data_IF_996715286563
#
_entry.id   IF_996715286563
#
_cell.length_a   1.000
_cell.length_b   1.000
_cell.length_c   1.000
_cell.angle_alpha   90.00
_cell.angle_beta   90.00
_cell.angle_gamma   90.00
#
_symmetry.space_group_name_H-M   'P 1'
#
loop_
_entity.id
_entity.type
_entity.pdbx_description
1 polymer ?
#
# COMPACT_ATOMS: atom_id res chain seq x y z
N UNK A 1 -23.15 -16.56 -0.38
CA UNK A 1 -22.59 -16.45 -2.55
C UNK A 1 -22.78 -15.11 -2.08
N UNK A 2 -22.98 -14.11 -1.96
CA UNK A 2 -23.27 -12.49 -2.11
C UNK A 2 -21.71 -11.89 -1.27
N UNK A 3 -21.86 -12.30 0.00
CA UNK A 3 -20.65 -11.57 0.58
C UNK A 3 -19.31 -11.97 -0.44
N UNK A 4 -18.98 -13.34 -0.25
CA UNK A 4 -18.05 -13.96 -1.52
C UNK A 4 -17.49 -12.91 -2.96
N UNK A 5 -18.58 -12.58 -3.31
CA UNK A 5 -18.50 -11.69 -4.44
C UNK A 5 -18.54 -10.42 -3.72
N UNK A 6 -18.73 -9.84 -3.18
CA UNK A 6 -18.64 -8.40 -2.67
C UNK A 6 -17.12 -8.18 -2.39
N UNK A 7 -16.99 -8.95 -1.58
CA UNK A 7 -15.38 -9.18 -1.21
C UNK A 7 -14.31 -9.25 -2.10
N UNK A 8 -14.50 -10.07 -3.14
CA UNK A 8 -13.41 -10.33 -4.59
C UNK A 8 -13.62 -9.30 -5.34
N UNK A 9 -15.01 -8.51 -5.53
CA UNK A 9 -15.28 -7.03 -6.32
C UNK A 9 -14.27 -6.02 -5.78
N UNK A 10 -14.75 -6.11 -4.01
CA UNK A 10 -13.55 -4.64 -3.16
C UNK A 10 -12.39 -5.01 -3.54
N UNK A 11 -11.88 -6.79 -3.35
CA UNK A 11 -9.94 -6.70 -3.74
C UNK A 11 -9.80 -6.19 -5.24
N UNK A 12 -10.50 -6.79 -5.76
CA UNK A 12 -10.38 -6.73 -7.57
C UNK A 12 -10.36 -4.70 -7.32
N UNK A 13 -11.09 -4.07 -7.10
CA UNK A 13 -11.22 -2.72 -7.04
C UNK A 13 -10.11 -1.91 -6.32
N UNK A 14 -9.40 -3.15 -4.97
CA UNK A 14 -8.84 -2.45 -4.68
C UNK A 14 -7.52 -2.28 -5.27
N UNK A 15 -6.86 -3.54 -6.21
CA UNK A 15 -5.80 -4.12 -6.83
C UNK A 15 -5.77 -2.97 -7.88
N UNK A 16 -6.97 -2.76 -8.71
CA UNK A 16 -7.25 -1.80 -9.46
C UNK A 16 -6.49 -0.44 -9.68
N UNK A 17 -7.76 0.43 -8.44
CA UNK A 17 -7.69 1.68 -8.15
C UNK A 17 -6.15 1.74 -7.31
N UNK A 18 -5.53 0.98 -6.90
CA UNK A 18 -3.45 0.95 -6.50
C UNK A 18 -2.80 1.50 -7.80
N UNK A 19 -3.60 0.07 -8.08
CA UNK A 19 -2.22 0.66 -9.75
C UNK A 19 -2.55 1.68 -10.73
N UNK A 20 -3.66 2.13 -10.40
CA UNK A 20 -4.10 3.17 -11.33
C UNK A 20 -3.23 4.45 -10.56
N UNK A 21 -3.72 4.12 -9.36
CA UNK A 21 -3.40 5.82 -7.89
C UNK A 21 -2.02 5.68 -8.16
N UNK A 22 -0.79 5.07 -8.06
CA UNK A 22 0.17 4.55 -7.49
C UNK A 22 1.10 4.47 -8.74
N UNK A 23 0.60 4.19 -9.93
CA UNK A 23 1.20 3.02 -10.56
C UNK A 23 2.09 4.80 -11.52
N UNK A 24 1.46 5.68 -11.42
CA UNK A 24 1.52 7.43 -11.91
C UNK A 24 3.19 7.33 -11.65
N UNK A 25 3.31 7.53 -10.05
CA UNK A 25 4.24 7.81 -8.91
C UNK A 25 5.28 6.55 -9.98
N UNK A 26 5.43 5.46 -10.03
CA UNK A 26 6.59 4.49 -10.20
C UNK A 26 6.94 4.69 -11.75
N UNK A 27 5.99 4.70 -12.65
CA UNK A 27 6.22 4.74 -14.32
C UNK A 27 6.48 5.99 -14.37
N UNK A 28 6.27 7.38 -13.51
CA UNK A 28 6.67 8.56 -14.18
C UNK A 28 7.92 8.99 -13.31
N UNK A 29 8.82 8.08 -12.77
CA UNK A 29 10.18 8.40 -12.91
C UNK A 29 10.81 6.95 -13.43
N UNK A 30 10.45 6.09 -14.04
CA UNK A 30 10.78 5.25 -14.90
C UNK A 30 10.91 5.84 -16.51
N UNK A 31 10.24 7.04 -16.75
CA UNK A 31 10.04 7.06 -18.16
C UNK A 31 11.42 8.80 -17.89
N UNK A 32 11.80 9.08 -16.71
CA UNK A 32 12.95 9.87 -17.15
C UNK A 32 14.25 9.68 -17.45
N UNK A 33 14.53 8.35 -17.54
CA UNK A 33 15.52 8.65 -18.86
C UNK A 33 15.44 7.42 -19.69
N UNK A 34 15.65 8.36 -21.12
CA UNK A 34 15.11 7.26 -21.78
C UNK A 34 16.15 6.26 -22.61
N UNK A 35 17.17 5.65 -22.03
CA UNK A 35 17.94 5.02 -22.26
C UNK A 35 18.05 3.50 -21.23
N UNK A 36 17.01 3.43 -20.34
CA UNK A 36 17.08 2.48 -20.02
C UNK A 36 15.57 1.45 -20.59
N UNK A 37 16.27 -0.11 -20.38
CA UNK A 37 15.01 -0.83 -21.44
C UNK A 37 13.88 -1.26 -20.56
N UNK A 38 13.05 -0.97 -21.00
CA UNK A 38 11.60 -1.14 -20.34
C UNK A 38 11.24 -2.17 -20.02
N UNK A 39 11.90 -3.40 -20.53
CA UNK A 39 11.53 -4.80 -20.19
C UNK A 39 12.60 -4.85 -18.58
N UNK A 40 13.34 -4.51 -18.31
CA UNK A 40 14.27 -3.99 -16.91
C UNK A 40 13.67 -3.23 -16.03
N UNK A 41 13.13 -2.31 -16.48
CA UNK A 41 11.89 -1.35 -15.65
C UNK A 41 10.78 -1.66 -14.93
N UNK A 42 10.31 -2.82 -15.87
CA UNK A 42 9.05 -3.43 -15.94
C UNK A 42 9.43 -4.63 -14.62
N UNK A 43 10.64 -5.44 -14.94
CA UNK A 43 10.94 -6.41 -13.93
C UNK A 43 11.15 -6.07 -12.69
N UNK A 44 11.93 -4.73 -12.41
CA UNK A 44 12.29 -4.10 -11.26
C UNK A 44 10.84 -3.59 -10.33
N UNK A 45 9.76 -3.36 -11.32
CA UNK A 45 8.14 -3.13 -10.36
C UNK A 45 7.72 -4.78 -10.40
N UNK A 46 7.77 -5.89 -11.00
CA UNK A 46 7.30 -6.73 -10.55
C UNK A 46 7.54 -7.82 -9.98
N UNK A 47 8.90 -7.96 -9.94
CA UNK A 47 9.54 -8.73 -8.93
C UNK A 47 9.17 -8.47 -7.30
N UNK A 48 9.89 -7.18 -6.82
CA UNK A 48 9.65 -6.39 -5.98
C UNK A 48 7.92 -6.88 -5.37
N UNK A 49 7.46 -6.15 -6.05
CA UNK A 49 5.63 -6.68 -6.16
C UNK A 49 5.09 -8.10 -5.66
N UNK A 50 5.78 -8.95 -6.11
CA UNK A 50 5.63 -10.48 -5.82
C UNK A 50 6.50 -10.80 -4.77
N UNK A 51 7.74 -10.53 -4.21
CA UNK A 51 8.25 -11.16 -3.54
C UNK A 51 8.35 -10.22 -2.40
N UNK A 52 8.72 -8.62 -2.11
CA UNK A 52 8.60 -7.87 -0.99
C UNK A 52 7.64 -8.41 0.26
N UNK A 53 6.53 -8.41 -0.05
CA UNK A 53 5.16 -8.41 0.69
C UNK A 53 5.16 -10.12 1.39
N UNK A 54 5.94 -10.91 0.98
CA UNK A 54 6.35 -12.16 1.54
C UNK A 54 7.11 -12.43 2.94
N UNK A 55 8.11 -11.15 2.92
CA UNK A 55 9.12 -11.08 3.98
C UNK A 55 8.88 -10.47 5.42
N UNK A 56 7.55 -9.91 5.41
CA UNK A 56 6.96 -9.28 6.62
C UNK A 56 5.39 -9.43 6.21
N UNK A 57 4.36 -9.06 7.20
CA UNK A 57 3.08 -8.73 7.60
C UNK A 57 3.21 -7.91 8.50
N UNK A 58 3.76 -7.06 9.08
CA UNK A 58 3.34 -6.21 9.58
C UNK A 58 2.60 -4.67 9.55
N UNK A 59 2.46 -4.42 8.00
CA UNK A 59 1.76 -3.25 7.56
C UNK A 59 0.17 -3.77 7.22
N UNK A 60 0.36 -5.16 6.67
CA UNK A 60 -1.05 -6.28 7.02
C UNK A 60 -1.69 -6.18 8.61
N UNK A 61 -1.37 -6.96 9.18
CA UNK A 61 -1.25 -6.45 10.27
C UNK A 61 -1.98 -5.66 11.12
N UNK A 62 -1.02 -4.09 11.04
CA UNK A 62 -1.71 -3.06 11.15
C UNK A 62 -3.00 -2.48 10.65
N UNK A 63 -3.21 -3.19 9.41
CA UNK A 63 -4.24 -2.82 8.41
C UNK A 63 -5.41 -3.45 8.69
N UNK A 64 -5.45 -4.94 9.24
CA UNK A 64 -6.85 -6.09 9.44
C UNK A 64 -6.76 -5.51 10.72
N UNK A 65 -6.12 -5.87 11.72
CA UNK A 65 -6.03 -6.24 12.99
C UNK A 65 -6.07 -4.22 13.72
N UNK A 66 -5.58 -3.12 13.88
CA UNK A 66 -5.14 -2.21 13.99
C UNK A 66 -6.44 -0.86 14.59
N UNK A 67 -7.37 -1.26 13.66
CA UNK A 67 -8.66 -0.29 13.58
C UNK A 67 -9.74 -0.54 14.32
N UNK A 68 -10.35 -1.97 14.05
CA UNK A 68 -11.38 -2.43 13.96
C UNK A 68 -11.36 -3.86 14.72
N UNK A 69 -12.17 -4.82 15.84
CA UNK A 69 -11.98 -6.00 15.90
C UNK A 69 -12.85 -6.76 14.32
N UNK A 70 -12.22 -7.27 13.35
CA UNK A 70 -13.02 -7.82 12.80
C UNK A 70 -13.52 -9.55 12.70
N UNK A 71 -13.23 -9.56 14.08
CA UNK A 71 -13.89 -11.36 14.17
C UNK A 71 -15.46 -10.94 14.05
N UNK A 72 -16.10 -10.19 14.00
CA UNK A 72 -17.58 -10.71 13.99
C UNK A 72 -17.94 -9.99 12.73
N UNK A 73 -19.59 -10.46 11.99
CA UNK A 73 -20.38 -10.11 11.17
C UNK A 73 -20.53 -8.47 10.95
N UNK A 74 -20.22 -7.41 11.97
CA UNK A 74 -20.54 -5.99 12.02
C UNK A 74 -18.74 -6.01 11.72
N UNK A 75 -18.37 -6.42 12.25
CA UNK A 75 -16.55 -5.60 12.16
C UNK A 75 -16.29 -5.93 10.00
N UNK A 76 -16.57 -7.51 9.64
CA UNK A 76 -16.82 -7.27 8.26
C UNK A 76 -17.49 -6.32 7.57
N UNK A 77 -18.50 -6.01 8.18
CA UNK A 77 -19.69 -5.49 7.23
C UNK A 77 -18.52 -3.39 7.10
N UNK A 78 -18.30 -3.28 8.25
CA UNK A 78 -17.67 -2.26 8.88
C UNK A 78 -16.27 -1.94 7.62
N UNK A 79 -15.11 -3.41 7.88
CA UNK A 79 -14.00 -3.19 6.66
C UNK A 79 -14.84 -3.11 5.20
N UNK A 80 -16.02 -4.15 4.46
CA UNK A 80 -16.05 -4.20 3.25
C UNK A 80 -16.68 -2.18 2.55
N UNK A 81 -17.58 -1.74 3.76
CA UNK A 81 -17.93 -0.76 4.12
C UNK A 81 -16.98 0.73 3.44
N UNK A 82 -16.51 0.62 5.07
CA UNK A 82 -14.55 1.45 4.76
C UNK A 82 -13.88 1.31 3.63
N UNK A 83 -13.29 -0.12 3.04
CA UNK A 83 -12.89 -0.26 1.92
C UNK A 83 -13.57 0.46 0.48
N UNK A 84 -14.97 0.36 0.23
CA UNK A 84 -15.13 0.92 -0.39
C UNK A 84 -15.54 1.97 -0.89
N UNK A 85 -15.76 2.63 0.24
CA UNK A 85 -16.04 4.27 0.56
C UNK A 85 -14.22 4.80 -0.19
N UNK A 86 -13.13 4.27 0.71
CA UNK A 86 -12.17 4.84 0.57
C UNK A 86 -11.51 4.65 -1.30
N UNK A 87 -12.22 3.69 -1.85
CA UNK A 87 -12.30 3.35 -3.21
C UNK A 87 -12.27 4.30 -3.97
N UNK A 88 -14.10 4.55 -4.08
CA UNK A 88 -14.75 5.71 -4.17
C UNK A 88 -13.84 6.95 -3.99
N UNK A 89 -13.37 7.39 -2.70
CA UNK A 89 -12.71 8.70 -2.64
C UNK A 89 -11.51 8.67 -3.96
N UNK A 90 -10.66 7.67 -3.32
CA UNK A 90 -9.26 7.75 -4.21
C UNK A 90 -9.46 7.68 -5.62
N UNK A 91 -10.67 6.73 -6.21
CA UNK A 91 -10.86 6.94 -7.79
C UNK A 91 -11.26 8.33 -8.06
N UNK A 92 -12.26 8.70 -7.45
CA UNK A 92 -12.47 10.26 -7.55
C UNK A 92 -11.47 10.81 -7.83
N UNK A 93 -10.48 11.35 -6.61
CA UNK A 93 -9.24 11.69 -6.70
C UNK A 93 -7.84 11.68 -8.07
N UNK A 94 -8.12 10.24 -8.11
CA UNK A 94 -7.21 10.18 -9.19
C UNK A 94 -7.05 10.72 -10.53
N UNK A 95 -9.28 10.67 -10.99
CA UNK A 95 -9.88 11.08 -11.89
C UNK A 95 -9.13 12.21 -12.19
N UNK A 96 -9.01 13.54 -11.03
CA UNK A 96 -9.18 14.57 -11.20
C UNK A 96 -7.19 14.99 -11.09
N UNK A 97 -6.60 14.48 -11.24
CA UNK A 97 -4.78 14.22 -11.23
C UNK A 97 -4.52 14.55 -9.84
N UNK A 98 -5.27 14.29 -8.93
CA UNK A 98 -4.89 14.25 -7.60
C UNK A 98 -3.95 13.19 -7.03
N UNK A 99 -2.85 12.69 -6.77
CA UNK A 99 -2.16 11.84 -5.85
C UNK A 99 -2.77 11.59 -4.45
N UNK A 100 -3.64 10.65 -3.81
CA UNK A 100 -4.02 10.63 -3.07
C UNK A 100 -3.30 9.08 -1.95
N UNK A 101 -2.85 9.29 -0.38
CA UNK A 101 -2.71 8.23 0.09
C UNK A 101 -3.84 7.31 0.22
N UNK A 102 -3.97 6.07 -0.33
CA UNK A 102 -4.90 4.72 -0.45
C UNK A 102 -5.09 4.62 1.38
N UNK A 103 -3.86 4.53 2.02
CA UNK A 103 -3.71 4.57 3.39
C UNK A 103 -4.41 5.32 4.01
N UNK A 104 -4.63 6.60 4.23
CA UNK A 104 -5.75 7.51 5.21
C UNK A 104 -7.04 7.40 4.54
N UNK A 105 -7.04 7.10 3.09
CA UNK A 105 -8.75 6.99 2.57
C UNK A 105 -9.11 5.57 3.26
N UNK A 106 -8.30 4.52 3.32
CA UNK A 106 -8.73 2.99 3.79
C UNK A 106 -8.71 3.15 5.77
N UNK A 107 -8.11 3.83 6.29
CA UNK A 107 -7.83 3.98 7.68
C UNK A 107 -9.46 4.60 8.05
N UNK A 108 -9.14 6.43 7.80
CA UNK A 108 -10.61 6.77 7.31
C UNK A 108 -11.69 6.27 7.20
N UNK A 109 -12.17 5.45 5.89
CA UNK A 109 -13.30 4.65 5.85
C UNK A 109 -13.47 3.61 6.83
N UNK A 110 -12.47 3.06 6.74
CA UNK A 110 -12.98 2.17 8.19
C UNK A 110 -13.46 2.37 9.17
N UNK A 111 -12.57 3.40 10.08
CA UNK A 111 -12.79 4.31 11.23
C UNK A 111 -14.13 4.51 11.21
N UNK A 112 -14.44 5.14 9.92
CA UNK A 112 -15.44 5.50 9.72
C UNK A 112 -16.94 5.01 9.76
N UNK A 113 -16.95 3.57 9.42
CA UNK A 113 -17.58 2.54 8.67
C UNK A 113 -18.04 2.31 10.50
N UNK A 114 -17.21 1.97 11.14
CA UNK A 114 -16.46 1.68 12.80
C UNK A 114 -17.36 2.56 13.75
N UNK A 115 -17.10 3.42 13.80
CA UNK A 115 -18.02 4.98 14.66
C UNK A 115 -19.14 5.17 13.84
N UNK A 116 -19.84 4.66 12.88
CA UNK A 116 -21.04 5.16 12.10
C UNK A 116 -22.04 3.58 12.63
N UNK A 117 -20.98 2.12 12.66
CA UNK A 117 -21.84 0.99 13.67
C UNK A 117 -21.61 1.00 14.96
N UNK A 118 -21.29 2.04 15.73
CA UNK A 118 -20.86 1.77 17.03
C UNK A 118 -19.95 0.97 17.85
N UNK A 119 -18.74 0.47 16.46
CA UNK A 119 -17.64 -0.25 17.21
C UNK A 119 -16.38 0.28 17.76
N UNK A 120 -15.79 -0.42 18.75
CA UNK A 120 -15.14 0.04 19.17
C UNK A 120 -13.65 0.53 18.29
N UNK A 121 -13.69 1.59 18.02
CA UNK A 121 -12.30 2.29 17.13
C UNK A 121 -11.39 2.30 17.94
N UNK A 122 -10.01 2.39 17.11
CA UNK A 122 -8.71 2.33 17.79
C UNK A 122 -8.13 3.86 17.61
N UNK A 123 -8.45 4.66 18.70
CA UNK A 123 -8.46 5.92 18.44
C UNK A 123 -6.63 6.24 18.04
N UNK A 124 -6.33 5.51 19.17
CA UNK A 124 -4.58 5.59 19.49
C UNK A 124 -3.91 5.28 17.85
N UNK A 125 -4.55 3.90 17.27
CA UNK A 125 -4.23 3.52 16.10
C UNK A 125 -4.00 4.56 14.44
N UNK A 126 -5.43 5.02 15.03
CA UNK A 126 -5.93 6.28 14.08
C UNK A 126 -4.98 7.59 13.98
N UNK A 127 -4.67 7.86 15.12
CA UNK A 127 -4.09 9.09 15.83
C UNK A 127 -2.27 8.70 15.13
N UNK A 128 -2.14 7.87 15.33
CA UNK A 128 -0.53 7.26 14.86
C UNK A 128 -0.24 7.41 13.64
N UNK A 129 -1.31 6.78 12.21
CA UNK A 129 -1.68 6.79 11.26
C UNK A 129 -1.63 7.72 10.79
N UNK A 130 -1.87 9.16 11.54
CA UNK A 130 -2.64 10.28 10.63
C UNK A 130 -1.14 11.03 11.18
N UNK A 131 -0.45 10.84 12.48
CA UNK A 131 0.80 11.32 12.68
C UNK A 131 1.58 11.41 11.69
N UNK A 132 2.32 10.06 11.65
CA UNK A 132 3.28 9.27 10.30
C UNK A 132 2.93 9.54 9.21
N UNK A 133 1.30 10.24 8.86
CA UNK A 133 0.62 10.29 6.65
C UNK A 133 1.39 11.75 6.83
N UNK A 134 1.10 12.78 8.34
CA UNK A 134 1.87 14.33 8.50
C UNK A 134 3.40 14.39 8.42
N UNK A 135 3.85 13.30 8.87
CA UNK A 135 5.25 13.48 9.08
C UNK A 135 6.07 13.38 8.34
N UNK A 136 5.70 12.50 7.44
CA UNK A 136 6.53 11.19 6.16
C UNK A 136 7.15 12.27 5.20
N UNK A 137 5.94 13.13 4.64
CA UNK A 137 6.77 14.27 3.73
C UNK A 137 7.60 15.06 4.47
N UNK A 138 7.31 15.77 5.57
CA UNK A 138 8.79 16.51 6.43
C UNK A 138 9.76 16.13 6.33
N UNK A 139 9.89 14.53 6.42
CA UNK A 139 10.95 13.84 6.26
C UNK A 139 11.36 13.27 5.17
N UNK A 140 10.69 13.27 4.08
CA UNK A 140 11.07 13.15 2.90
C UNK A 140 11.50 14.21 2.13
N UNK A 141 10.60 15.69 2.23
CA UNK A 141 11.37 16.77 2.21
C UNK A 141 12.72 17.09 2.91
N UNK A 142 12.79 17.06 3.76
CA UNK A 142 14.32 17.37 4.61
C UNK A 142 15.58 16.39 3.90
N UNK A 143 15.04 14.81 4.10
CA UNK A 143 16.43 14.38 3.26
C UNK A 143 16.39 14.47 1.91
N UNK A 144 15.24 15.18 0.96
CA UNK A 144 15.62 15.68 -0.02
C UNK A 144 16.28 16.96 -0.44
N UNK A 145 16.41 17.39 0.59
CA UNK A 145 17.00 18.57 0.80
C UNK A 145 18.29 18.57 0.98
N UNK A 146 18.53 17.68 1.61
CA UNK A 146 20.07 17.60 2.38
C UNK A 146 20.86 16.81 1.12
N UNK A 147 20.55 15.64 0.68
CA UNK A 147 20.92 15.61 -0.74
C UNK A 147 20.82 16.34 -1.80
N UNK A 148 19.80 17.32 -2.16
CA UNK A 148 20.37 18.57 -2.98
C UNK A 148 21.48 19.81 -2.53
N UNK A 149 21.49 19.41 -1.23
CA UNK A 149 22.83 20.34 -1.13
C UNK A 149 24.17 19.97 -1.59
N UNK A 150 23.74 18.42 -0.93
CA UNK A 150 25.17 17.35 -1.14
C UNK A 150 26.07 17.81 -2.65
N UNK A 151 24.70 17.46 -3.47
CA UNK A 151 25.00 16.92 -4.84
C UNK A 151 25.63 18.34 -5.76
N UNK A 152 25.09 19.40 -5.44
CA UNK A 152 25.69 20.87 -5.69
C UNK A 152 27.66 20.94 -5.32
N UNK A 153 27.96 20.01 -4.63
CA UNK A 153 29.63 19.55 -3.96
C UNK A 153 30.50 18.78 -5.05
N UNK A 154 29.43 18.01 -5.88
CA UNK A 154 29.74 17.09 -6.60
C UNK A 154 30.43 18.03 -7.78
N UNK A 155 31.72 17.65 -8.06
CA UNK A 155 32.45 17.93 -9.71
C UNK A 155 31.81 17.41 -10.86
N UNK A 156 31.69 17.71 -11.93
CA UNK A 156 31.07 17.11 -13.17
C UNK A 156 32.80 16.50 -13.60
N UNK A 157 32.31 15.03 -13.86
CA UNK A 157 33.74 14.40 -14.56
C UNK A 157 32.78 13.35 -15.97
N UNK A 158 33.76 12.97 -16.77
CA UNK A 158 33.44 12.47 -17.65
C UNK A 158 32.14 11.23 -17.72
N UNK A 159 32.52 10.58 -16.81
CA UNK A 159 31.62 9.17 -16.31
C UNK A 159 30.23 10.05 -15.67
N UNK A 160 30.15 11.13 -15.68
CA UNK A 160 28.72 11.34 -14.83
C UNK A 160 27.74 11.12 -15.22
N UNK A 161 27.27 10.52 -17.20
CA UNK A 161 25.76 10.21 -17.15
C UNK A 161 25.61 8.76 -16.78
N UNK A 162 26.75 7.82 -16.88
CA UNK A 162 26.84 6.47 -16.72
C UNK A 162 26.31 6.35 -14.72
N UNK A 163 27.20 7.01 -14.46
CA UNK A 163 27.02 6.83 -12.50
C UNK A 163 25.79 7.29 -11.90
N UNK A 164 24.93 8.86 -12.89
CA UNK A 164 23.42 9.12 -12.85
C UNK A 164 22.29 8.24 -13.36
N UNK A 165 22.97 7.38 -14.38
CA UNK A 165 21.83 6.41 -14.61
C UNK A 165 21.87 5.19 -13.72
N UNK A 166 23.45 4.54 -13.39
CA UNK A 166 22.88 3.76 -12.07
C UNK A 166 22.50 4.08 -10.97
N UNK A 167 22.91 5.31 -10.50
CA UNK A 167 22.08 6.33 -9.36
C UNK A 167 20.13 6.28 -9.52
N UNK A 168 19.66 6.13 -10.56
CA UNK A 168 18.42 6.15 -10.76
C UNK A 168 18.04 4.86 -11.10
N UNK A 169 18.70 3.52 -11.43
CA UNK A 169 17.71 2.66 -11.39
C UNK A 169 18.00 2.18 -10.09
N UNK A 170 19.15 2.64 -9.34
CA UNK A 170 18.90 1.96 -7.64
C UNK A 170 18.03 2.24 -7.17
N UNK A 171 18.02 3.67 -6.79
CA UNK A 171 16.82 4.80 -6.71
C UNK A 171 15.62 4.07 -6.94
N UNK A 172 15.34 3.65 -8.35
CA UNK A 172 13.90 3.27 -8.74
C UNK A 172 13.65 1.54 -8.56
N UNK A 173 14.44 0.78 -8.14
CA UNK A 173 14.71 -0.52 -7.38
C UNK A 173 14.10 -0.45 -5.99
N UNK A 174 14.89 0.69 -5.43
CA UNK A 174 14.78 0.86 -3.89
C UNK A 174 13.17 1.43 -3.48
N UNK A 175 12.67 2.28 -4.33
CA UNK A 175 11.46 2.95 -4.60
C UNK A 175 10.03 1.81 -4.73
N UNK A 176 10.66 1.03 -5.78
CA UNK A 176 9.86 -0.03 -6.44
C UNK A 176 9.86 -1.18 -4.72
N UNK A 177 10.56 -1.41 -4.28
CA UNK A 177 10.90 -2.33 -3.20
C UNK A 177 10.09 -1.96 -1.93
N UNK A 178 10.55 -0.30 -1.69
CA UNK A 178 9.75 0.57 -0.61
C UNK A 178 8.52 0.20 -0.73
N UNK A 179 7.38 0.53 -2.16
CA UNK A 179 6.33 0.91 -2.61
C UNK A 179 5.63 -0.77 -2.14
N UNK A 180 6.11 -1.44 -2.67
CA UNK A 180 5.99 -2.85 -2.79
C UNK A 180 6.03 -3.71 -1.25
N UNK A 181 6.54 -2.71 -0.20
CA UNK A 181 6.74 -3.41 1.24
C UNK A 181 5.56 -2.53 1.82
N UNK A 182 5.07 -1.67 1.53
CA UNK A 182 4.05 -1.06 1.99
C UNK A 182 2.34 -1.25 1.51
N UNK A 183 2.76 -0.81 0.21
CA UNK A 183 1.00 -1.09 -0.43
C UNK A 183 1.20 -2.52 -0.69
N UNK A 184 2.27 -3.22 -1.46
CA UNK A 184 1.58 -4.29 -1.52
C UNK A 184 1.16 -5.23 -0.45
N UNK A 185 1.68 -4.98 0.68
CA UNK A 185 1.10 -5.65 2.01
C UNK A 185 -0.44 -5.13 2.22
N UNK A 186 -1.03 -4.31 1.84
CA UNK A 186 -1.98 -3.75 2.36
C UNK A 186 -2.81 -4.55 1.01
N UNK A 187 -2.68 -4.97 -0.44
CA UNK A 187 -3.25 -6.01 -1.51
C UNK A 187 -3.21 -7.09 -0.61
N UNK A 188 -2.16 -7.39 -0.19
CA UNK A 188 -2.13 -8.92 -0.15
C UNK A 188 -3.19 -9.09 1.53
N UNK A 189 -3.32 -8.42 2.52
CA UNK A 189 -4.59 -7.76 2.95
C UNK A 189 -5.70 -7.95 2.90
N UNK A 190 -5.95 -7.41 2.40
CA UNK A 190 -7.67 -7.39 1.10
C UNK A 190 -7.62 -8.48 0.90
N UNK A 191 -7.22 -9.24 0.03
CA UNK A 191 -6.85 -10.14 -0.75
C UNK A 191 -7.42 -11.63 0.26
N UNK A 192 -6.43 -11.35 1.76
CA UNK A 192 -6.54 -12.69 2.37
C UNK A 192 -7.56 -12.34 2.97
N UNK A 193 -8.20 -11.22 3.64
CA UNK A 193 -9.65 -10.60 3.90
C UNK A 193 -10.59 -11.41 3.47
N UNK A 194 -10.66 -11.09 1.93
CA UNK A 194 -11.75 -11.81 0.90
C UNK A 194 -11.39 -13.21 0.87
N UNK A 195 -10.17 -13.67 0.56
CA UNK A 195 -9.78 -15.15 0.58
C UNK A 195 -10.38 -16.09 1.37
N UNK A 196 -10.59 -15.64 2.59
CA UNK A 196 -11.03 -16.16 3.78
C UNK A 196 -12.20 -16.50 3.71
N UNK A 197 -13.38 -15.31 3.63
CA UNK A 197 -14.75 -15.18 3.39
C UNK A 197 -15.20 -15.90 2.76
N UNK A 198 -14.97 -15.88 1.30
CA UNK A 198 -15.27 -16.65 0.00
C UNK A 198 -14.89 -18.32 0.97
N UNK A 199 -13.32 -18.74 1.37
CA UNK A 199 -13.47 -20.15 1.59
C UNK A 199 -14.34 -20.76 3.36
N UNK A 200 -14.53 -19.92 4.32
CA UNK A 200 -15.27 -20.14 4.80
C UNK A 200 -16.74 -19.99 5.09
N UNK A 201 -17.09 -19.11 4.22
CA UNK A 201 -18.67 -19.12 3.86
C UNK A 201 -18.98 -18.03 5.38
N UNK A 202 -17.78 -17.88 6.38
CA UNK A 202 -18.55 -17.25 7.20
C UNK A 202 -17.95 -15.75 7.39
N UNK A 203 -18.25 -14.89 7.99
CA UNK A 203 -17.94 -13.51 8.17
C UNK A 203 -17.01 -13.30 9.53
N UNK A 204 -17.12 -13.70 10.38
CA UNK A 204 -16.62 -14.06 12.15
C UNK A 204 -15.12 -14.67 11.96
N UNK A 205 -14.14 -14.98 10.45
CA UNK A 205 -13.34 -15.64 10.75
C UNK A 205 -12.25 -14.73 9.81
N UNK A 206 -12.52 -13.82 10.02
CA UNK A 206 -11.13 -12.48 9.62
C UNK A 206 -10.68 -11.90 10.79
N UNK A 207 -9.90 -12.80 11.65
CA UNK A 207 -9.11 -12.79 12.26
C UNK A 207 -7.67 -13.32 12.40
N UNK A 208 -6.94 -13.17 13.02
CA UNK A 208 -5.75 -14.09 12.76
C UNK A 208 -5.53 -15.00 12.69
N UNK A 209 -5.07 -16.21 11.43
CA UNK A 209 -5.39 -17.54 11.18
C UNK A 209 -4.56 -18.03 12.12
N UNK A 210 -4.42 -19.04 12.53
CA UNK A 210 -3.34 -20.07 13.60
C UNK A 210 -2.15 -19.65 12.84
N UNK A 211 -0.98 -19.91 13.86
CA UNK A 211 0.18 -19.48 13.31
C UNK A 211 0.91 -20.79 12.05
N UNK A 212 1.87 -20.24 11.28
CA UNK A 212 2.33 -21.23 10.16
C UNK A 212 2.76 -22.49 11.03
N UNK A 213 2.25 -23.76 10.72
CA UNK A 213 2.64 -24.85 11.11
C UNK A 213 4.50 -24.59 11.29
N UNK A 214 5.03 -25.45 11.76
CA UNK A 214 6.66 -25.28 11.85
C UNK A 214 6.77 -26.20 10.44
N UNK A 215 7.90 -25.58 10.03
CA UNK A 215 8.72 -26.39 8.69
C UNK A 215 9.49 -27.36 9.43
N UNK A 216 9.21 -29.01 9.05
CA UNK A 216 9.46 -29.81 9.87
C UNK A 216 11.41 -29.59 9.01
N UNK A 217 12.28 -29.33 10.22
CA UNK A 217 13.50 -29.71 10.24
C UNK A 217 14.14 -30.94 9.68
#
# INVERSE_FOLDING_TARGET
>A
MIWAMAFAAVALAFVWVTGVNDGAALLGLSGRYPRSSGPLLMALVLVPLVLVPQWTVAVARTFTEGLTDLGDRRGALAFLLGVTVALAVVAALSRRGLPTSLTLAIVGGIGGAGLGMGLDVSWRGLALVLAIGAAAPLAGTSVGYALGLASRRIPSFTGMPGAVRTAHVLAYSAQCAAYAANDGQKMLAVVSVARHVVSTRRLGAIGPGPPPAPIPI
#
